data_IF_861298690225
#
_entry.id   IF_861298690225
#
_cell.length_a   1.000
_cell.length_b   1.000
_cell.length_c   1.000
_cell.angle_alpha   90.00
_cell.angle_beta   90.00
_cell.angle_gamma   90.00
#
_symmetry.space_group_name_H-M   'P 1'
#
loop_
_entity.id
_entity.type
_entity.pdbx_description
1 polymer ?
#
# COMPACT_ATOMS: atom_id res chain seq x y z
N UNK A 1 -35.98 -21.56 -47.84
CA UNK A 1 -34.63 -22.55 -47.55
C UNK A 1 -33.24 -22.09 -47.51
N UNK A 2 -32.60 -21.80 -47.27
CA UNK A 2 -30.80 -21.48 -47.78
C UNK A 2 -30.32 -21.08 -46.34
N UNK A 3 -29.08 -21.53 -46.19
CA UNK A 3 -28.50 -21.28 -45.25
C UNK A 3 -27.76 -19.61 -45.35
N UNK A 4 -27.30 -19.26 -44.46
CA UNK A 4 -26.39 -18.16 -43.57
C UNK A 4 -25.86 -18.49 -42.23
N UNK A 5 -25.33 -19.63 -42.11
CA UNK A 5 -24.57 -19.49 -41.04
C UNK A 5 -23.02 -19.07 -41.01
N UNK A 6 -22.67 -17.82 -40.43
CA UNK A 6 -22.00 -17.65 -40.36
C UNK A 6 -21.74 -17.10 -38.54
N UNK A 7 -21.02 -18.39 -37.79
CA UNK A 7 -20.55 -18.21 -36.63
C UNK A 7 -19.49 -17.35 -36.07
N UNK A 8 -19.52 -15.81 -35.50
CA UNK A 8 -18.16 -15.92 -34.76
C UNK A 8 -19.20 -15.97 -33.02
N UNK A 9 -18.56 -17.40 -32.94
CA UNK A 9 -18.95 -17.42 -31.51
C UNK A 9 -17.61 -17.14 -30.74
N UNK A 10 -17.95 -16.42 -30.16
CA UNK A 10 -16.81 -15.73 -29.11
C UNK A 10 -16.41 -16.62 -28.16
N UNK A 11 -15.78 -17.74 -28.40
CA UNK A 11 -15.50 -18.64 -27.18
C UNK A 11 -14.01 -18.69 -26.40
N UNK A 12 -14.67 -18.28 -25.22
CA UNK A 12 -14.09 -18.74 -24.16
C UNK A 12 -14.48 -17.52 -22.95
N UNK A 13 -15.13 -17.86 -21.72
CA UNK A 13 -15.63 -16.95 -20.77
C UNK A 13 -14.19 -16.56 -20.00
N UNK A 14 -13.57 -15.77 -20.03
CA UNK A 14 -12.64 -15.58 -18.96
C UNK A 14 -12.53 -15.80 -17.32
N UNK A 15 -11.42 -16.75 -17.41
CA UNK A 15 -11.06 -17.47 -15.93
C UNK A 15 -10.37 -16.51 -15.44
N UNK A 16 -11.24 -16.42 -13.94
CA UNK A 16 -9.86 -15.79 -13.00
C UNK A 16 -9.06 -16.71 -12.36
N UNK A 17 -7.90 -16.51 -13.16
CA UNK A 17 -6.89 -17.79 -12.66
C UNK A 17 -6.11 -17.48 -11.47
N UNK A 18 -5.70 -15.94 -10.81
CA UNK A 18 -5.37 -15.45 -10.20
C UNK A 18 -5.56 -13.77 -9.70
N UNK A 19 -5.36 -13.51 -7.98
CA UNK A 19 -5.60 -12.03 -7.50
C UNK A 19 -4.35 -11.40 -6.83
N UNK A 20 -3.51 -10.00 -7.17
CA UNK A 20 -2.97 -9.30 -6.64
C UNK A 20 -3.52 -8.63 -5.89
N UNK A 21 -2.78 -7.78 -5.13
CA UNK A 21 -3.65 -7.26 -3.77
C UNK A 21 -2.57 -6.41 -3.36
N UNK A 22 -2.21 -5.12 -3.56
CA UNK A 22 -1.44 -4.32 -2.95
C UNK A 22 -2.35 -3.34 -2.48
N UNK A 23 -1.38 -2.87 -1.24
CA UNK A 23 -2.48 -1.68 -0.70
C UNK A 23 -1.69 -1.37 0.71
N UNK A 24 -2.40 0.12 0.73
CA UNK A 24 -1.31 0.83 2.41
C UNK A 24 -1.56 0.32 3.71
N UNK A 25 -0.58 0.18 4.41
CA UNK A 25 -1.57 -0.58 6.25
C UNK A 25 -2.86 0.32 6.53
N UNK A 26 -3.36 -0.20 7.36
CA UNK A 26 -4.79 0.42 7.72
C UNK A 26 -4.41 1.82 9.03
N UNK A 27 -5.54 2.64 9.39
CA UNK A 27 -5.52 3.76 10.26
C UNK A 27 -4.49 3.58 11.07
N UNK A 28 -3.33 4.90 11.46
CA UNK A 28 -2.60 4.84 12.41
C UNK A 28 -2.41 5.81 13.20
N UNK A 29 -1.33 5.70 14.22
CA UNK A 29 -1.22 7.39 15.29
C UNK A 29 0.01 7.67 14.10
N UNK A 30 0.19 8.97 14.07
CA UNK A 30 0.95 9.93 13.43
C UNK A 30 2.38 9.35 13.56
N UNK A 31 3.62 9.58 12.79
CA UNK A 31 4.60 9.43 12.87
C UNK A 31 5.59 10.36 13.47
N UNK A 32 5.19 11.58 13.09
CA UNK A 32 5.75 12.48 13.82
C UNK A 32 4.60 13.86 14.50
N UNK A 33 5.50 14.57 15.59
CA UNK A 33 4.95 14.81 16.01
C UNK A 33 4.16 16.53 15.18
N UNK A 34 2.92 16.95 15.30
CA UNK A 34 2.40 18.46 15.23
C UNK A 34 2.05 19.05 16.06
N UNK A 35 2.88 20.08 15.97
CA UNK A 35 2.81 21.08 17.41
C UNK A 35 1.25 21.56 18.12
N UNK A 36 0.33 21.53 17.19
CA UNK A 36 -1.34 21.66 17.19
C UNK A 36 -1.55 20.23 17.66
N UNK A 37 -1.43 19.33 17.88
CA UNK A 37 -2.41 18.00 18.14
C UNK A 37 -2.03 17.22 19.34
N UNK A 38 -3.22 17.63 20.27
CA UNK A 38 -3.03 16.94 21.50
C UNK A 38 -2.05 16.30 22.32
N UNK A 39 -1.39 16.84 23.32
CA UNK A 39 -0.58 16.51 24.11
C UNK A 39 -0.77 14.81 25.04
N UNK A 40 -2.06 14.15 24.57
CA UNK A 40 -2.51 12.87 24.88
C UNK A 40 -1.65 11.77 23.46
N UNK A 41 -1.49 12.42 22.77
CA UNK A 41 -1.55 11.68 21.07
C UNK A 41 -0.04 10.73 21.18
N UNK A 42 0.06 9.13 20.88
CA UNK A 42 1.13 8.89 21.06
C UNK A 42 1.08 9.33 19.60
N UNK A 43 2.48 9.25 19.04
CA UNK A 43 3.52 9.44 17.83
C UNK A 43 4.16 8.34 17.54
N UNK A 44 3.96 7.34 17.78
CA UNK A 44 4.61 5.72 17.54
C UNK A 44 4.48 4.95 15.89
N UNK A 45 3.55 5.94 14.97
CA UNK A 45 3.32 5.29 13.50
C UNK A 45 2.60 3.68 13.95
N UNK A 46 2.06 3.52 14.98
CA UNK A 46 1.85 1.97 15.06
C UNK A 46 0.02 2.24 15.01
N UNK A 47 -0.27 0.94 14.52
CA UNK A 47 -1.22 0.78 13.67
C UNK A 47 -2.65 0.63 14.87
N UNK A 48 -3.55 1.38 14.56
CA UNK A 48 -4.76 1.45 15.57
C UNK A 48 -5.57 0.54 14.82
N UNK A 49 -6.36 -0.18 16.18
CA UNK A 49 -7.76 -0.69 16.65
C UNK A 49 -8.10 -0.40 15.35
N UNK A 50 -8.81 0.76 14.85
CA UNK A 50 -9.96 1.02 13.85
C UNK A 50 -9.04 0.60 12.54
N UNK A 51 -8.05 0.37 12.43
CA UNK A 51 -7.20 0.42 11.32
C UNK A 51 -7.30 -1.01 11.13
N UNK A 52 -6.88 -1.94 12.13
CA UNK A 52 -6.93 -3.12 12.36
C UNK A 52 -8.43 -3.86 11.64
N UNK A 53 -9.59 -3.19 12.39
CA UNK A 53 -10.53 -3.92 12.03
C UNK A 53 -11.37 -3.45 10.44
N UNK A 54 -10.81 -2.26 9.82
CA UNK A 54 -10.98 -1.83 8.61
C UNK A 54 -10.21 -2.96 7.70
N UNK A 55 -8.97 -3.52 7.67
CA UNK A 55 -8.24 -3.97 7.10
C UNK A 55 -8.75 -5.80 7.00
N UNK A 56 -9.40 -6.35 8.25
CA UNK A 56 -10.42 -7.76 8.32
C UNK A 56 -11.23 -7.50 7.48
N UNK A 57 -12.09 -6.46 7.72
CA UNK A 57 -13.27 -5.97 6.52
C UNK A 57 -13.03 -5.82 5.21
N UNK A 58 -12.19 -5.42 5.12
CA UNK A 58 -11.54 -5.27 3.41
C UNK A 58 -11.02 -7.12 2.86
N UNK A 59 -10.28 -7.38 4.33
CA UNK A 59 -10.35 -9.28 3.54
C UNK A 59 -11.54 -9.91 3.74
N UNK A 60 -12.29 -9.76 4.72
CA UNK A 60 -13.69 -10.25 4.50
C UNK A 60 -14.92 -10.32 2.82
N UNK A 61 -14.35 -8.82 2.61
CA UNK A 61 -15.27 -8.64 1.36
C UNK A 61 -14.39 -8.90 0.15
N UNK A 62 -12.78 -9.33 0.06
CA UNK A 62 -12.22 -10.61 -1.08
C UNK A 62 -12.35 -11.53 -0.41
N UNK A 63 -12.49 -12.11 0.32
CA UNK A 63 -13.00 -13.35 0.79
C UNK A 63 -14.48 -13.70 -0.51
N UNK A 64 -16.03 -12.81 0.00
CA UNK A 64 -16.77 -13.04 -0.03
C UNK A 64 -17.08 -12.76 -2.07
N UNK A 65 -15.89 -11.91 -2.34
CA UNK A 65 -16.33 -11.31 -3.84
C UNK A 65 -15.15 -12.86 -4.63
N UNK A 66 -14.17 -13.78 -3.71
CA UNK A 66 -13.68 -14.22 -4.37
C UNK A 66 -13.19 -16.14 -4.17
N UNK A 67 -13.99 -15.84 -3.33
CA UNK A 67 -14.13 -17.59 -2.62
C UNK A 67 -14.11 -18.59 -3.70
N UNK A 68 -15.50 -18.64 -4.41
CA UNK A 68 -16.01 -19.12 -4.94
C UNK A 68 -15.38 -19.28 -6.44
N UNK A 69 -14.49 -18.47 -6.62
CA UNK A 69 -13.52 -17.92 -8.23
C UNK A 69 -12.13 -18.98 -7.53
N UNK A 70 -11.76 -18.18 -6.80
CA UNK A 70 -10.61 -18.59 -6.76
C UNK A 70 -10.13 -20.08 -5.66
N UNK A 71 -11.87 -20.81 -5.43
CA UNK A 71 -11.70 -21.73 -4.46
C UNK A 71 -10.98 -21.86 -3.34
N UNK A 72 -11.16 -20.46 -2.45
CA UNK A 72 -10.44 -20.10 -1.29
C UNK A 72 -11.26 -21.78 -0.34
N UNK A 73 -9.86 -21.70 0.85
CA UNK A 73 -10.00 -22.45 1.70
C UNK A 73 -10.57 -21.61 2.85
N UNK A 74 -11.59 -22.51 4.23
CA UNK A 74 -11.22 -21.84 5.20
C UNK A 74 -10.08 -21.59 6.06
N UNK A 75 -8.95 -22.04 5.86
CA UNK A 75 -7.99 -22.06 6.45
C UNK A 75 -6.61 -21.69 5.60
N UNK A 76 -5.34 -21.18 6.07
CA UNK A 76 -4.39 -20.79 5.36
C UNK A 76 -3.54 -21.87 4.94
N UNK A 77 -3.15 -21.98 3.98
CA UNK A 77 -2.39 -22.91 3.21
C UNK A 77 -1.18 -22.39 2.83
N UNK A 78 0.53 -22.09 3.08
CA UNK A 78 1.34 -21.61 2.87
C UNK A 78 1.87 -21.61 1.39
N UNK A 79 1.31 -23.08 1.01
CA UNK A 79 1.72 -23.24 -0.45
C UNK A 79 0.93 -22.65 -1.34
N UNK A 80 -0.08 -22.21 -1.58
CA UNK A 80 -0.98 -21.23 -1.75
C UNK A 80 -1.14 -19.39 -2.38
N UNK A 81 -0.85 -19.32 -0.88
CA UNK A 81 -0.61 -17.46 -0.73
C UNK A 81 0.49 -17.45 -0.81
N UNK A 82 0.98 -16.00 -1.01
CA UNK A 82 2.41 -15.32 -0.62
C UNK A 82 2.08 -14.48 -0.15
N UNK A 83 2.49 -13.44 0.78
CA UNK A 83 2.75 -12.39 1.47
C UNK A 83 3.89 -12.04 1.57
N UNK A 84 3.43 -10.60 1.13
CA UNK A 84 4.92 -9.46 1.80
C UNK A 84 4.17 -8.30 2.40
N UNK A 85 5.50 -8.05 2.75
CA UNK A 85 5.16 -6.42 3.54
C UNK A 85 6.33 -5.87 3.54
N UNK A 86 6.59 -4.68 3.72
CA UNK A 86 7.68 -3.68 4.40
C UNK A 86 7.77 -4.00 5.78
N UNK A 87 9.10 -4.21 6.47
CA UNK A 87 9.61 -4.35 7.35
C UNK A 87 9.11 -3.42 8.87
N UNK A 88 7.88 -3.32 8.86
CA UNK A 88 7.70 -2.20 9.78
C UNK A 88 6.02 -2.50 9.81
N UNK A 89 6.55 -2.41 11.93
CA UNK A 89 4.89 -2.80 12.36
C UNK A 89 3.79 -2.82 12.07
N UNK A 90 3.27 -1.80 11.32
CA UNK A 90 1.93 -1.58 11.08
C UNK A 90 1.53 -1.88 10.03
N UNK A 91 2.54 -2.63 8.96
CA UNK A 91 2.26 -3.05 7.56
C UNK A 91 2.13 -4.61 8.06
N UNK A 92 2.97 -5.16 8.63
CA UNK A 92 2.83 -6.12 9.28
C UNK A 92 1.38 -6.29 9.94
N UNK A 93 1.23 -5.89 10.90
CA UNK A 93 0.27 -5.92 11.45
C UNK A 93 -1.18 -5.69 10.70
N UNK A 94 -1.01 -4.80 9.81
CA UNK A 94 -2.02 -4.61 9.10
C UNK A 94 -2.50 -5.81 7.68
N UNK A 95 -0.90 -6.66 7.65
CA UNK A 95 -1.22 -7.67 6.91
C UNK A 95 -1.63 -8.74 7.36
N UNK A 96 -1.79 -8.66 8.83
CA UNK A 96 -1.91 -10.28 9.87
C UNK A 96 -3.91 -9.89 10.03
N UNK A 97 -3.89 -8.76 9.98
CA UNK A 97 -5.47 -8.18 10.06
C UNK A 97 -6.41 -8.57 8.85
N UNK A 98 -5.97 -8.29 7.55
CA UNK A 98 -6.27 -8.37 6.63
C UNK A 98 -6.58 -9.96 6.61
N UNK A 99 -5.43 -10.87 6.99
CA UNK A 99 -5.31 -12.50 6.27
C UNK A 99 -6.35 -13.07 7.17
N UNK A 100 -6.83 -12.42 8.99
CA UNK A 100 -7.80 -12.67 9.64
C UNK A 100 -9.51 -12.66 8.86
N UNK A 101 -9.47 -11.50 8.38
CA UNK A 101 -10.72 -11.63 7.10
C UNK A 101 -10.77 -11.98 6.38
N UNK A 102 -9.53 -12.51 5.75
CA UNK A 102 -9.61 -13.66 4.81
C UNK A 102 -9.47 -14.97 4.88
N UNK A 103 -9.21 -15.57 5.90
CA UNK A 103 -9.15 -16.80 6.50
C UNK A 103 -10.01 -17.32 8.02
N UNK A 104 -11.69 -17.59 7.81
CA UNK A 104 -11.85 -17.17 9.32
C UNK A 104 -10.99 -18.37 10.22
N UNK A 105 -11.05 -19.21 9.39
CA UNK A 105 -9.56 -20.33 10.76
C UNK A 105 -8.60 -20.19 11.10
N UNK A 106 -8.29 -18.75 10.80
CA UNK A 106 -6.79 -18.71 11.06
C UNK A 106 -6.53 -18.59 12.18
N UNK A 107 -5.81 -19.50 13.06
CA UNK A 107 -5.29 -19.96 14.28
C UNK A 107 -3.68 -19.24 14.28
N UNK A 108 -3.25 -18.91 13.73
CA UNK A 108 -1.66 -19.06 13.57
C UNK A 108 -1.28 -17.60 12.58
N UNK A 109 -0.54 -17.27 12.68
CA UNK A 109 -0.20 -15.99 11.78
C UNK A 109 0.05 -16.23 10.32
N UNK A 110 0.11 -15.49 9.06
CA UNK A 110 0.32 -16.45 8.23
C UNK A 110 2.26 -15.89 7.97
N UNK A 111 2.71 -16.63 6.98
CA UNK A 111 4.32 -16.75 6.57
C UNK A 111 4.43 -15.61 5.68
N UNK A 112 5.17 -14.90 6.38
CA UNK A 112 5.93 -14.05 4.73
C UNK A 112 6.69 -14.05 4.25
N UNK A 113 6.83 -13.82 2.89
CA UNK A 113 8.01 -14.13 2.40
C UNK A 113 9.22 -12.84 2.96
N UNK A 114 10.85 -13.60 3.00
CA UNK A 114 11.15 -12.56 3.11
C UNK A 114 12.30 -11.88 2.32
N UNK A 115 12.14 -10.76 2.77
CA UNK A 115 12.56 -9.08 1.67
C UNK A 115 14.21 -9.42 0.92
N UNK A 116 14.10 -9.07 -0.10
CA UNK A 116 15.80 -8.93 -0.73
C UNK A 116 16.07 -7.76 -0.09
N UNK A 117 17.19 -7.70 -0.26
CA UNK A 117 17.93 -6.37 0.56
C UNK A 117 18.05 -5.34 -0.94
N UNK A 118 17.81 -5.47 -1.34
CA UNK A 118 17.34 -4.11 -2.00
C UNK A 118 15.62 -4.46 -2.76
N UNK A 119 14.75 -4.23 -2.11
CA UNK A 119 13.43 -4.62 -2.23
C UNK A 119 12.83 -3.28 -2.93
N UNK A 120 13.04 -3.19 -4.18
CA UNK A 120 12.55 -2.54 -5.27
C UNK A 120 10.82 -2.38 -5.42
N UNK A 121 10.58 -3.17 -4.90
CA UNK A 121 9.07 -3.50 -4.90
C UNK A 121 8.09 -2.49 -4.56
N UNK A 122 8.91 -2.40 -2.58
CA UNK A 122 7.71 -2.39 -1.22
C UNK A 122 8.85 -0.63 -1.17
N UNK A 123 10.32 -0.80 -1.38
CA UNK A 123 11.22 0.96 -1.20
C UNK A 123 11.39 1.40 -2.32
N UNK A 124 10.47 0.90 -3.28
CA UNK A 124 10.79 1.80 -4.84
C UNK A 124 11.79 2.83 -4.96
N UNK A 125 12.04 4.35 -4.96
CA UNK A 125 12.81 4.99 -5.02
C UNK A 125 14.10 4.93 -4.22
N UNK A 126 14.38 4.39 -3.35
CA UNK A 126 15.49 4.31 -2.61
C UNK A 126 16.46 3.62 -3.31
N UNK A 127 16.25 2.62 -3.69
CA UNK A 127 17.44 2.33 -4.34
C UNK A 127 18.14 2.57 -5.80
N UNK A 128 17.58 3.67 -5.86
CA UNK A 128 18.05 3.97 -7.16
C UNK A 128 18.76 5.83 -7.35
N UNK A 129 19.49 5.84 -7.29
CA UNK A 129 20.03 7.39 -6.95
C UNK A 129 19.52 8.32 -8.05
N UNK A 130 19.63 7.98 -9.24
CA UNK A 130 18.86 8.33 -10.47
C UNK A 130 17.42 9.11 -10.48
N UNK A 131 16.75 8.01 -10.03
CA UNK A 131 15.36 8.30 -9.27
C UNK A 131 15.16 9.50 -8.42
N UNK A 132 16.04 9.35 -7.44
CA UNK A 132 16.18 10.39 -6.21
C UNK A 132 16.43 11.13 -7.05
N UNK A 133 17.38 11.98 -7.16
CA UNK A 133 17.67 12.85 -8.13
C UNK A 133 16.84 13.41 -8.68
N UNK A 134 16.25 12.92 -9.70
CA UNK A 134 14.86 13.15 -10.43
C UNK A 134 14.04 13.86 -9.52
N UNK A 135 13.07 13.20 -8.73
CA UNK A 135 12.61 13.63 -7.32
C UNK A 135 12.76 14.98 -7.03
N UNK A 136 14.39 15.04 -6.38
CA UNK A 136 14.60 15.98 -5.98
C UNK A 136 14.83 17.52 -7.17
N UNK A 137 14.77 17.27 -7.87
CA UNK A 137 14.49 17.90 -9.56
C UNK A 137 13.43 18.62 -9.07
N UNK A 138 12.86 17.63 -9.18
CA UNK A 138 10.59 17.62 -9.15
C UNK A 138 10.59 18.08 -8.37
N UNK A 139 10.56 18.53 -7.00
CA UNK A 139 10.58 19.25 -5.77
C UNK A 139 10.88 20.63 -5.98
N UNK A 140 11.65 21.13 -6.57
CA UNK A 140 12.25 22.68 -7.23
C UNK A 140 11.69 22.72 -8.40
N UNK A 141 10.93 21.95 -8.95
CA UNK A 141 10.52 22.64 -10.46
C UNK A 141 9.44 23.44 -10.25
N UNK A 142 9.13 23.62 -11.49
CA UNK A 142 8.30 25.48 -11.99
C UNK A 142 6.55 24.87 -11.08
N UNK A 143 6.64 23.36 -10.98
CA UNK A 143 5.01 23.02 -11.02
C UNK A 143 4.62 23.15 -9.36
N UNK A 144 5.83 22.64 -8.61
CA UNK A 144 5.66 23.16 -7.05
C UNK A 144 5.85 24.50 -6.84
N UNK A 145 6.06 25.42 -7.46
CA UNK A 145 6.04 27.06 -7.04
C UNK A 145 5.44 27.70 -7.70
N UNK A 146 4.51 26.91 -8.78
CA UNK A 146 3.35 27.30 -9.85
C UNK A 146 2.08 26.86 -8.32
N UNK A 147 2.16 25.84 -7.69
CA UNK A 147 1.01 25.35 -6.75
C UNK A 147 1.23 25.96 -5.18
N UNK A 148 2.30 26.32 -5.16
CA UNK A 148 2.40 27.63 -3.73
C UNK A 148 2.01 28.23 -3.75
N UNK A 149 2.34 28.91 -5.36
CA UNK A 149 1.73 30.64 -5.52
C UNK A 149 0.37 30.38 -5.40
N UNK A 150 -0.49 29.34 -6.14
CA UNK A 150 -1.83 28.87 -6.12
C UNK A 150 -2.52 28.94 -4.74
N UNK A 151 -1.79 28.25 -4.09
CA UNK A 151 -2.34 27.82 -2.36
C UNK A 151 -1.60 29.08 -2.05
N UNK A 152 -1.35 30.12 -1.76
CA UNK A 152 -0.27 30.86 -0.89
C UNK A 152 -0.81 31.20 0.90
N UNK A 153 -2.94 31.30 0.21
CA UNK A 153 -3.60 32.29 1.29
C UNK A 153 -3.88 30.88 2.39
N UNK A 154 -4.01 29.65 1.46
CA UNK A 154 -4.69 28.50 2.51
C UNK A 154 -3.31 27.74 2.96
N UNK A 155 -2.28 28.08 2.13
CA UNK A 155 -0.54 27.66 3.52
C UNK A 155 -0.73 28.67 4.58
N UNK A 156 -0.49 29.74 4.29
CA UNK A 156 -0.56 30.70 4.96
C UNK A 156 -1.25 30.11 6.41
N UNK A 157 -2.68 30.36 6.10
CA UNK A 157 -3.90 29.77 7.34
C UNK A 157 -3.33 28.24 7.59
N UNK A 158 -3.49 27.45 7.20
CA UNK A 158 -3.01 26.30 7.95
C UNK A 158 -1.34 26.73 8.35
N UNK A 159 -0.50 27.11 8.50
CA UNK A 159 1.07 27.68 9.10
C UNK A 159 0.41 28.74 10.24
N UNK A 160 -0.69 29.34 10.68
CA UNK A 160 -1.30 29.94 11.75
C UNK A 160 -1.68 29.19 12.70
N UNK A 161 -3.01 28.27 11.78
CA UNK A 161 -3.62 27.14 12.87
C UNK A 161 -2.64 26.10 13.57
N UNK A 162 -1.80 25.72 13.10
CA UNK A 162 -0.71 24.85 13.52
C UNK A 162 0.14 25.32 14.47
N UNK A 163 0.02 26.59 14.33
CA UNK A 163 1.53 27.92 15.07
C UNK A 163 3.27 27.52 14.49
N UNK A 164 3.06 26.64 13.30
CA UNK A 164 4.29 26.70 12.73
C UNK A 164 5.00 27.32 11.52
N UNK A 165 5.68 28.24 11.25
CA UNK A 165 6.28 28.03 10.71
C UNK A 165 6.93 27.74 9.22
N UNK A 166 6.46 25.81 9.84
CA UNK A 166 7.04 24.89 9.13
C UNK A 166 5.78 24.30 8.06
N UNK A 167 6.18 23.97 6.84
CA UNK A 167 5.62 24.00 6.00
C UNK A 167 4.63 22.79 6.01
N UNK A 168 4.82 21.96 6.86
CA UNK A 168 4.35 20.49 6.86
C UNK A 168 4.84 19.15 6.01
N UNK A 169 5.96 19.75 5.30
CA UNK A 169 7.03 19.14 5.00
C UNK A 169 8.81 19.34 5.74
N UNK A 170 8.91 19.05 6.67
CA UNK A 170 10.34 19.27 6.48
C UNK A 170 10.96 19.02 5.70
N UNK A 171 11.58 20.05 4.64
CA UNK A 171 12.43 20.27 4.14
C UNK A 171 13.21 21.65 4.43
N UNK A 172 14.44 20.80 5.21
CA UNK A 172 15.43 21.99 6.02
C UNK A 172 16.27 21.94 5.03
N UNK A 173 17.56 22.97 4.79
CA UNK A 173 18.57 23.10 4.23
C UNK A 173 19.29 21.79 5.28
N UNK A 174 20.55 21.23 4.47
CA UNK A 174 21.16 20.22 5.49
C UNK A 174 20.51 18.88 5.88
N UNK A 175 19.56 18.56 5.58
CA UNK A 175 19.57 17.40 5.54
C UNK A 175 20.47 16.17 4.65
N UNK A 176 20.88 15.63 6.23
CA UNK A 176 22.04 14.55 5.46
C UNK A 176 20.55 13.13 5.43
N UNK A 177 21.42 12.41 4.48
CA UNK A 177 20.84 11.00 4.07
C UNK A 177 20.26 10.18 5.42
N UNK A 178 20.38 10.29 6.88
CA UNK A 178 19.80 10.15 7.42
C UNK A 178 18.55 10.18 7.82
N UNK A 179 18.42 11.47 7.89
CA UNK A 179 17.00 12.29 7.91
C UNK A 179 16.20 11.88 6.78
N UNK A 180 16.45 11.65 5.49
CA UNK A 180 15.35 11.40 4.24
C UNK A 180 15.68 10.12 4.36
N UNK A 181 16.58 8.89 4.58
CA UNK A 181 15.90 7.71 5.12
C UNK A 181 15.34 7.53 6.16
N UNK A 182 15.11 8.11 6.96
CA UNK A 182 14.04 7.65 8.26
C UNK A 182 12.69 8.49 7.54
N UNK A 183 12.79 9.93 6.75
CA UNK A 183 11.34 10.44 6.20
C UNK A 183 10.83 9.70 4.83
N UNK A 184 11.79 8.76 3.97
CA UNK A 184 11.80 7.58 3.14
C UNK A 184 10.99 6.27 3.95
N UNK A 185 11.19 5.79 4.80
CA UNK A 185 10.97 4.81 5.59
C UNK A 185 9.27 4.80 6.25
N UNK A 186 8.94 5.96 6.08
CA UNK A 186 7.28 6.17 6.41
C UNK A 186 6.81 6.59 5.02
N UNK A 187 7.03 6.17 3.94
CA UNK A 187 6.61 6.87 2.45
C UNK A 187 6.03 5.71 1.74
N UNK A 188 6.77 4.41 2.04
CA UNK A 188 6.26 3.27 1.19
C UNK A 188 5.30 1.97 2.40
N UNK A 189 4.72 2.47 2.36
CA UNK A 189 3.75 1.77 3.94
C UNK A 189 2.55 1.02 3.13
N UNK A 190 3.19 -0.16 2.33
CA UNK A 190 2.45 -0.90 1.59
C UNK A 190 2.75 -2.59 1.67
N UNK A 191 1.60 -3.55 1.71
CA UNK A 191 1.48 -4.97 1.83
C UNK A 191 0.71 -5.08 0.89
N UNK A 192 1.44 -6.21 0.41
CA UNK A 192 1.68 -7.14 -1.07
C UNK A 192 1.15 -8.82 -0.90
N UNK A 193 -0.39 -9.34 -1.34
CA UNK A 193 -0.72 -10.23 -1.11
C UNK A 193 -0.97 -10.77 -2.53
N UNK A 194 -0.34 -11.83 -2.66
CA UNK A 194 -0.95 -12.88 -3.98
C UNK A 194 -1.65 -14.09 -3.79
N UNK A 195 -2.72 -14.01 -4.52
CA UNK A 195 -3.62 -15.67 -4.27
C UNK A 195 -3.49 -16.16 -5.18
N UNK A 196 -3.94 -17.42 -5.45
CA UNK A 196 -3.56 -18.60 -6.04
C UNK A 196 -3.75 -18.29 -7.63
N UNK A 197 -2.72 -18.66 -8.47
CA UNK A 197 -2.28 -18.81 -10.04
C UNK A 197 -2.99 -20.21 -10.09
N UNK A 198 -4.08 -20.95 -10.86
CA UNK A 198 -4.39 -22.10 -11.75
C UNK A 198 -3.11 -22.09 -12.21
N UNK A 199 -1.65 -22.80 -12.61
CA UNK A 199 -0.19 -23.18 -13.05
C UNK A 199 0.68 -22.44 -12.51
N UNK A 200 1.19 -22.74 -11.81
CA UNK A 200 2.87 -22.73 -10.52
C UNK A 200 3.41 -21.94 -11.46
N UNK A 201 3.40 -21.58 -12.49
CA UNK A 201 4.17 -20.42 -13.35
C UNK A 201 4.29 -19.07 -13.02
N UNK A 202 4.91 -18.70 -12.05
CA UNK A 202 5.50 -17.39 -11.99
C UNK A 202 5.94 -16.33 -13.14
N UNK A 203 5.16 -15.77 -13.40
CA UNK A 203 5.59 -14.24 -14.63
C UNK A 203 5.93 -12.69 -13.36
N UNK A 204 7.12 -12.83 -13.69
CA UNK A 204 7.10 -11.61 -12.57
C UNK A 204 6.44 -10.20 -13.17
N UNK A 205 4.88 -10.15 -12.76
CA UNK A 205 4.43 -9.29 -13.52
C UNK A 205 4.15 -7.89 -12.58
N UNK A 206 5.19 -7.08 -12.51
CA UNK A 206 5.00 -5.53 -11.92
C UNK A 206 3.92 -5.27 -12.23
N UNK A 207 2.43 -5.18 -11.99
CA UNK A 207 1.28 -4.38 -12.52
C UNK A 207 0.66 -4.77 -11.93
N UNK A 208 0.99 -3.90 -10.80
CA UNK A 208 -0.12 -3.80 -9.79
C UNK A 208 -1.94 -3.02 -10.29
N UNK A 209 -2.98 -3.58 -9.88
CA UNK A 209 -4.23 -2.96 -10.07
C UNK A 209 -4.67 -2.28 -9.06
N UNK A 210 -4.61 -0.92 -8.77
CA UNK A 210 -4.83 0.28 -7.95
C UNK A 210 -6.54 -0.30 -7.60
N UNK A 211 -7.11 -0.66 -5.84
CA UNK A 211 -8.32 -0.46 -5.88
C UNK A 211 -8.50 0.95 -4.79
N UNK A 212 -8.46 2.02 -5.46
CA UNK A 212 -9.01 3.34 -5.03
C UNK A 212 -10.25 3.27 -4.78
N UNK A 213 -11.61 2.37 -3.39
CA UNK A 213 -12.81 2.98 -3.35
C UNK A 213 -12.80 4.83 -2.92
N UNK A 214 -13.61 5.40 -3.68
CA UNK A 214 -13.70 6.48 -3.38
C UNK A 214 -14.97 6.76 -2.27
#
# INVERSE_FOLDING_TARGET
MSKDQSKEQISSRSELIGLTVITRHGDRNPVHKINYIHENLSYDGELLQKGKDRLENIGKKIREKYFSILKLSDEYQEDKFLFRSTEVKRTIDSLQSFSKGLFPKLNKQVIMEELPNNDILLLGLSGCPKALATMMHQIQGEELVQYEKTNELWIKQVKQILKSNDSGYPLPEGMNEDLYNKAAKGRDDIFHIILPFNDRKWCDASSGFFYNEV
#
